data_IF_208503337819
#
_entry.id   IF_208503337819
#
_cell.length_a   1.000
_cell.length_b   1.000
_cell.length_c   1.000
_cell.angle_alpha   90.00
_cell.angle_beta   90.00
_cell.angle_gamma   90.00
#
_symmetry.space_group_name_H-M   'P 1'
#
loop_
_entity.id
_entity.type
_entity.pdbx_description
1 polymer ?
#
# COMPACT_ATOMS: atom_id res chain seq x y z
N UNK A 1 -16.29 0.75 -14.50
CA UNK A 1 -16.31 1.00 -12.59
C UNK A 1 -15.02 0.98 -12.47
N UNK A 2 -14.19 0.35 -11.79
CA UNK A 2 -12.55 0.58 -11.78
C UNK A 2 -12.13 0.43 -12.62
N UNK A 3 -12.28 0.72 -14.37
CA UNK A 3 -11.47 0.54 -15.01
C UNK A 3 -10.44 1.61 -15.60
N UNK A 4 -9.46 1.08 -15.91
CA UNK A 4 -8.13 2.42 -15.61
C UNK A 4 -7.38 2.74 -14.57
N UNK A 5 -8.34 2.83 -13.29
CA UNK A 5 -7.94 3.38 -11.87
C UNK A 5 -6.64 2.79 -11.61
N UNK A 6 -5.91 3.10 -10.80
CA UNK A 6 -4.84 2.81 -10.20
C UNK A 6 -5.20 2.76 -8.60
N UNK A 7 -5.07 1.94 -8.50
CA UNK A 7 -5.20 1.50 -6.68
C UNK A 7 -3.54 0.78 -6.28
N UNK A 8 -3.47 1.58 -5.41
CA UNK A 8 -2.22 1.08 -4.57
C UNK A 8 -2.71 0.43 -2.97
N UNK A 9 -2.67 -0.24 -2.65
CA UNK A 9 -2.72 -1.04 -1.73
C UNK A 9 -1.50 -1.42 -0.50
N UNK A 10 -1.63 -1.15 0.58
CA UNK A 10 -0.39 -0.81 1.79
C UNK A 10 -0.78 -1.61 2.70
N UNK A 11 -0.25 -3.28 2.96
CA UNK A 11 -0.54 -4.05 3.95
C UNK A 11 0.40 -4.22 4.28
N UNK A 12 0.15 -4.09 5.78
CA UNK A 12 0.56 -4.01 7.31
C UNK A 12 0.18 -5.50 8.16
N UNK A 13 0.66 -5.69 9.14
CA UNK A 13 1.18 -6.91 9.49
C UNK A 13 -0.36 -7.12 10.25
N UNK A 14 -1.34 -8.51 10.24
CA UNK A 14 -2.28 -8.66 10.75
C UNK A 14 -2.85 -9.96 10.49
N UNK A 15 -3.49 -10.77 11.15
CA UNK A 15 -4.03 -12.31 10.33
C UNK A 15 -4.79 -11.76 8.96
N UNK A 16 -5.86 -10.86 8.90
CA UNK A 16 -6.83 -10.55 8.16
C UNK A 16 -5.91 -9.73 6.78
N UNK A 17 -4.67 -9.91 6.83
CA UNK A 17 -3.90 -9.95 5.23
C UNK A 17 -4.21 -11.21 4.45
N UNK A 18 -4.66 -12.65 4.69
CA UNK A 18 -4.58 -12.93 3.78
C UNK A 18 -5.82 -12.24 2.91
N UNK A 19 -7.11 -11.85 3.43
CA UNK A 19 -8.17 -11.47 2.94
C UNK A 19 -8.00 -10.42 1.61
N UNK A 20 -6.56 -9.53 1.62
CA UNK A 20 -6.19 -9.08 0.52
C UNK A 20 -6.03 -9.44 -0.67
N UNK A 21 -6.10 -10.89 -1.01
CA UNK A 21 -5.30 -11.45 -1.93
C UNK A 21 -7.11 -11.92 -2.87
N UNK A 22 -7.96 -11.43 -2.02
CA UNK A 22 -9.41 -11.23 -2.54
C UNK A 22 -9.73 -10.40 -3.49
N UNK A 23 -9.45 -9.02 -2.47
CA UNK A 23 -9.20 -7.85 -2.64
C UNK A 23 -8.46 -7.53 -3.75
N UNK A 24 -7.40 -7.65 -3.72
CA UNK A 24 -6.70 -7.44 -5.02
C UNK A 24 -7.56 -8.48 -6.33
N UNK A 25 -7.89 -8.89 -6.02
CA UNK A 25 -8.27 -10.25 -7.76
C UNK A 25 -9.64 -8.99 -8.01
N UNK A 26 -10.66 -9.47 -7.00
CA UNK A 26 -11.54 -7.97 -7.49
C UNK A 26 -11.28 -7.06 -7.84
N UNK A 27 -10.39 -6.26 -7.43
CA UNK A 27 -10.24 -4.89 -8.35
C UNK A 27 -9.33 -5.19 -9.73
N UNK A 28 -8.71 -5.89 -9.82
CA UNK A 28 -8.27 -6.97 -11.23
C UNK A 28 -9.53 -7.30 -12.23
N UNK A 29 -9.90 -8.13 -11.42
CA UNK A 29 -11.32 -7.83 -12.16
C UNK A 29 -12.01 -6.73 -13.03
N UNK A 30 -12.02 -5.98 -12.15
CA UNK A 30 -12.96 -4.54 -12.57
C UNK A 30 -12.04 -3.89 -13.53
N UNK A 31 -10.93 -4.32 -13.88
CA UNK A 31 -10.23 -3.53 -14.94
C UNK A 31 -9.06 -2.42 -14.17
N UNK A 32 -9.17 -2.37 -12.97
CA UNK A 32 -7.79 -1.84 -12.14
C UNK A 32 -6.76 -2.06 -12.79
N UNK A 33 -6.12 -1.27 -12.44
CA UNK A 33 -4.09 -1.95 -12.00
C UNK A 33 -3.88 -1.36 -10.56
N UNK A 34 -3.23 -2.45 -9.91
CA UNK A 34 -2.65 -2.57 -8.48
C UNK A 34 -1.94 -2.86 -8.36
N UNK A 35 -1.00 -1.91 -7.65
CA UNK A 35 0.40 -2.13 -7.22
C UNK A 35 0.40 -2.34 -5.64
N UNK A 36 1.32 -2.99 -4.99
CA UNK A 36 0.95 -3.01 -3.70
C UNK A 36 2.52 -2.55 -3.17
N UNK A 37 2.29 -2.38 -1.98
CA UNK A 37 3.60 -2.10 -0.87
C UNK A 37 3.22 -2.83 0.78
N UNK A 38 4.42 -3.36 1.22
CA UNK A 38 4.36 -4.45 1.86
C UNK A 38 5.04 -4.21 3.32
N UNK A 39 4.72 -4.43 4.70
CA UNK A 39 5.43 -3.92 5.54
C UNK A 39 6.20 -5.43 5.65
N UNK A 40 7.41 -5.35 6.05
CA UNK A 40 8.00 -6.53 6.92
C UNK A 40 7.36 -7.23 7.20
N UNK A 41 6.83 -7.16 8.21
CA UNK A 41 5.29 -8.03 9.12
C UNK A 41 4.54 -8.59 8.10
N UNK A 42 4.23 -7.83 6.97
CA UNK A 42 2.81 -8.52 6.69
C UNK A 42 3.08 -9.71 5.92
N UNK A 43 4.85 -9.70 5.56
CA UNK A 43 5.00 -10.93 4.90
C UNK A 43 4.90 -12.20 5.60
N UNK A 44 4.66 -12.10 7.11
CA UNK A 44 4.21 -13.10 8.26
C UNK A 44 3.11 -14.04 7.53
N UNK A 45 2.15 -13.22 6.70
CA UNK A 45 1.14 -13.40 6.53
C UNK A 45 0.52 -13.83 5.51
N UNK A 46 1.21 -12.90 4.74
CA UNK A 46 0.88 -13.38 2.84
C UNK A 46 2.34 -13.00 2.18
N UNK A 47 2.90 -14.36 1.27
CA UNK A 47 4.22 -13.54 0.38
C UNK A 47 4.04 -13.10 -0.39
N UNK A 48 5.08 -12.52 -0.31
CA UNK A 48 5.14 -11.91 -1.76
C UNK A 48 4.88 -12.21 -3.44
N UNK A 49 5.52 -13.31 -3.38
CA UNK A 49 5.13 -14.27 -4.57
C UNK A 49 3.30 -13.94 -5.21
N UNK A 50 2.88 -14.40 -4.19
CA UNK A 50 1.11 -14.40 -4.22
C UNK A 50 0.67 -13.07 -4.61
N UNK A 51 1.70 -11.49 -3.81
CA UNK A 51 1.00 -10.97 -4.35
C UNK A 51 1.23 -10.12 -5.62
N UNK A 52 2.29 -10.56 -6.10
CA UNK A 52 3.12 -10.36 -7.11
C UNK A 52 2.27 -11.24 -8.60
N UNK A 53 1.63 -12.26 -8.09
CA UNK A 53 1.10 -13.27 -9.10
C UNK A 53 -0.53 -12.43 -9.44
N UNK A 54 -0.78 -12.14 -8.09
CA UNK A 54 -2.32 -11.49 -8.33
C UNK A 54 -2.56 -10.13 -8.44
N UNK A 55 -1.56 -9.18 -8.36
CA UNK A 55 -1.51 -7.67 -9.02
C UNK A 55 -0.99 -7.96 -10.42
N UNK A 56 -0.17 -8.66 -10.84
CA UNK A 56 0.86 -8.73 -11.73
C UNK A 56 1.99 -7.41 -11.83
N UNK A 57 2.05 -6.56 -10.84
CA UNK A 57 3.08 -6.05 -10.77
C UNK A 57 3.95 -6.19 -9.59
N UNK A 58 4.74 -5.39 -9.77
CA UNK A 58 5.93 -5.85 -8.28
C UNK A 58 5.38 -5.41 -7.38
N UNK A 59 6.03 -5.91 -6.12
CA UNK A 59 5.50 -6.18 -4.64
C UNK A 59 6.44 -5.02 -4.07
N UNK A 60 6.40 -4.02 -3.45
CA UNK A 60 7.33 -2.74 -2.82
C UNK A 60 7.09 -2.92 -1.67
N UNK A 61 8.78 -3.06 -0.79
CA UNK A 61 9.09 -3.08 0.72
C UNK A 61 10.12 -2.22 0.94
N UNK A 62 9.91 -2.65 2.23
CA UNK A 62 11.27 -2.26 2.84
C UNK A 62 10.95 -0.65 3.87
N UNK A 63 12.32 -0.53 4.65
CA UNK A 63 12.16 0.88 5.55
C UNK A 63 12.87 2.27 5.40
N UNK A 64 12.28 3.16 4.92
CA UNK A 64 12.88 4.38 4.60
C UNK A 64 14.09 4.96 5.33
N UNK A 65 15.43 4.77 4.54
CA UNK A 65 16.41 4.93 5.44
C UNK A 65 16.94 6.21 4.08
N UNK A 66 18.25 6.82 4.70
CA UNK A 66 18.84 7.86 3.98
C UNK A 66 19.51 7.52 2.89
N UNK A 67 20.33 6.22 3.12
CA UNK A 67 20.92 5.58 2.35
C UNK A 67 20.31 4.94 1.20
N UNK A 68 19.38 4.52 1.66
CA UNK A 68 18.12 3.45 0.86
C UNK A 68 17.67 4.32 0.13
N UNK A 69 17.36 6.03 0.25
CA UNK A 69 16.35 6.70 -0.58
C UNK A 69 16.07 6.32 -1.77
N UNK A 70 14.87 6.41 -2.26
CA UNK A 70 14.40 6.53 -3.72
C UNK A 70 13.65 7.01 -4.17
N UNK A 71 12.90 7.92 -4.92
CA UNK A 71 12.13 8.80 -5.25
C UNK A 71 10.87 7.75 -5.67
N UNK A 72 10.74 6.24 -5.32
CA UNK A 72 9.43 5.47 -5.46
C UNK A 72 8.41 5.96 -4.98
N UNK A 73 8.69 5.95 -3.64
CA UNK A 73 7.48 6.62 -2.38
C UNK A 73 6.77 7.81 -3.43
N UNK A 74 7.52 8.80 -3.87
CA UNK A 74 6.77 9.95 -4.88
C UNK A 74 6.07 9.73 -5.64
N UNK A 75 7.01 8.35 -7.04
CA UNK A 75 6.33 8.16 -7.98
C UNK A 75 5.38 7.12 -7.53
N UNK A 76 4.95 6.53 -6.85
CA UNK A 76 4.18 5.56 -6.26
C UNK A 76 2.57 6.21 -5.86
N UNK A 77 2.61 7.42 -5.11
CA UNK A 77 1.99 8.39 -4.78
C UNK A 77 1.49 8.65 -5.65
N UNK A 78 1.75 9.61 -6.74
CA UNK A 78 1.52 9.84 -8.10
C UNK A 78 1.42 9.38 -8.62
N UNK A 79 1.35 8.20 -9.07
CA UNK A 79 0.77 6.90 -9.55
C UNK A 79 -0.59 6.55 -9.21
N UNK A 80 -0.95 6.61 -8.24
CA UNK A 80 -2.38 6.17 -7.63
C UNK A 80 -3.30 7.30 -7.33
N UNK A 81 -4.42 6.78 -7.99
CA UNK A 81 -5.38 7.15 -8.19
C UNK A 81 -6.15 7.32 -6.51
N UNK A 82 -6.10 6.23 -5.89
CA UNK A 82 -6.64 6.04 -4.64
C UNK A 82 -5.77 4.56 -3.89
N UNK A 83 -5.40 5.43 -2.92
CA UNK A 83 -4.64 4.44 -1.72
C UNK A 83 -5.76 3.48 -0.75
N UNK A 84 -5.64 2.65 -0.93
CA UNK A 84 -6.46 1.69 0.08
C UNK A 84 -5.00 0.64 1.55
N UNK A 85 -5.16 0.82 2.98
CA UNK A 85 -4.32 0.17 3.68
C UNK A 85 -5.05 -0.59 4.24
N UNK A 86 -4.02 -1.76 4.19
CA UNK A 86 -5.46 -3.28 4.33
C UNK A 86 -4.44 -4.45 5.07
N UNK A 87 -4.73 -4.81 6.15
CA UNK A 87 -4.99 -4.34 7.26
C UNK A 87 -4.56 -3.21 7.40
N UNK A 88 -4.99 -2.39 8.52
CA UNK A 88 -4.26 -1.08 9.21
C UNK A 88 -3.85 -1.45 10.49
N UNK A 89 -2.74 -1.21 11.03
CA UNK A 89 -2.66 -1.57 12.01
C UNK A 89 -3.04 -0.15 13.16
N UNK A 90 -3.31 -0.05 14.00
CA UNK A 90 -3.31 1.46 14.83
C UNK A 90 -1.99 1.93 14.80
N UNK A 91 -0.87 0.97 14.97
CA UNK A 91 0.26 1.85 14.93
C UNK A 91 0.37 2.29 13.59
N UNK A 92 0.30 2.01 12.44
CA UNK A 92 0.38 2.47 11.21
C UNK A 92 -0.62 3.67 11.32
N UNK A 93 -1.86 3.55 11.65
CA UNK A 93 -2.51 4.59 11.05
C UNK A 93 -2.46 5.72 11.78
N UNK A 94 -1.77 5.33 13.29
CA UNK A 94 -1.39 6.41 13.99
C UNK A 94 0.44 7.50 13.90
N UNK A 95 0.83 6.84 13.15
CA UNK A 95 1.96 7.10 12.32
C UNK A 95 1.62 8.59 10.97
N UNK A 96 0.98 7.44 10.46
CA UNK A 96 -0.10 8.69 9.13
C UNK A 96 -0.58 9.79 9.41
N UNK A 97 -1.33 9.69 10.48
CA UNK A 97 -1.98 10.97 11.27
C UNK A 97 -0.91 12.11 11.90
N UNK A 98 -0.17 11.72 12.12
CA UNK A 98 0.80 12.17 13.02
C UNK A 98 1.98 12.70 11.85
N UNK A 99 1.80 12.04 10.94
CA UNK A 99 3.12 12.22 9.46
C UNK A 99 4.16 11.67 9.57
N UNK A 100 4.02 10.81 10.39
CA UNK A 100 5.46 10.20 10.44
C UNK A 100 5.21 9.24 9.31
N UNK A 101 6.91 9.62 8.91
CA UNK A 101 7.32 8.84 7.32
C UNK A 101 8.06 7.50 8.12
N UNK A 102 8.53 7.06 8.55
CA UNK A 102 9.61 5.91 9.00
C UNK A 102 9.87 4.54 8.20
N UNK A 103 8.92 4.18 7.30
CA UNK A 103 8.94 3.12 6.17
C UNK A 103 8.44 3.50 4.84
N UNK A 104 8.39 2.48 3.75
CA UNK A 104 8.31 2.93 2.46
C UNK A 104 6.36 3.28 2.71
N UNK A 105 5.80 2.48 3.43
CA UNK A 105 4.30 2.37 3.17
C UNK A 105 4.13 3.70 3.47
N UNK A 106 4.30 4.27 5.05
CA UNK A 106 4.28 5.45 5.51
C UNK A 106 4.35 6.54 4.50
N UNK A 107 5.75 6.53 4.42
CA UNK A 107 6.19 7.67 3.32
C UNK A 107 5.12 7.92 2.44
N UNK A 108 5.24 6.76 1.26
CA UNK A 108 3.87 7.24 0.70
C UNK A 108 2.80 7.50 0.66
N UNK A 109 1.94 6.86 1.97
CA UNK A 109 1.48 7.98 2.63
C UNK A 109 0.79 8.94 2.73
N UNK A 110 2.22 8.95 3.64
CA UNK A 110 1.70 10.63 3.98
C UNK A 110 2.22 11.54 2.68
N UNK A 111 2.74 11.14 1.48
CA UNK A 111 3.13 12.06 0.39
C UNK A 111 1.50 11.87 -0.37
N UNK A 112 0.81 10.64 -0.23
CA UNK A 112 -0.37 11.07 -1.29
C UNK A 112 -1.78 11.61 -0.23
N UNK A 113 -1.60 11.68 1.09
CA UNK A 113 -2.41 12.72 1.77
C UNK A 113 -2.04 14.13 1.33
N UNK A 114 -0.70 14.41 1.20
CA UNK A 114 -0.64 15.92 1.01
C UNK A 114 -0.89 16.10 -0.39
N UNK A 115 -0.61 14.90 -1.57
CA UNK A 115 -1.14 15.69 -2.96
C UNK A 115 -2.54 15.18 -2.91
N UNK A 116 -4.12 14.67 -1.93
CA UNK A 116 -4.68 14.84 -2.36
C UNK A 116 -5.52 15.80 -0.73
N UNK A 117 -4.85 16.13 0.07
CA UNK A 117 -5.28 17.33 0.72
C UNK A 117 -5.82 16.63 1.97
N UNK A 118 -5.67 15.41 2.07
CA UNK A 118 -6.52 14.54 2.98
C UNK A 118 -6.30 13.08 3.19
N UNK A 119 -6.18 12.55 4.37
CA UNK A 119 -6.13 11.42 4.71
C UNK A 119 -7.48 9.96 4.25
N UNK A 120 -7.05 9.07 3.51
CA UNK A 120 -7.99 8.16 2.96
C UNK A 120 -7.45 7.09 2.90
N UNK A 121 -8.22 5.73 2.53
CA UNK A 121 -8.18 4.34 2.37
C UNK A 121 -7.92 3.73 3.65
N UNK A 122 -8.54 3.58 4.50
CA UNK A 122 -8.26 3.10 5.77
C UNK A 122 -8.94 2.35 5.18
N UNK A 123 -8.85 0.77 5.46
CA UNK A 123 -10.32 -0.28 5.77
C UNK A 123 -9.81 -1.29 6.98
N UNK A 124 -10.11 -2.22 7.48
CA UNK A 124 -10.15 -2.96 8.55
C UNK A 124 -10.60 -4.07 8.24
#
# INVERSE_FOLDING_TARGET
MMQNKHILIGITGGIAAYKICNLIRKFKKSGAEVKVIVTPNALNFVTKLTLQNLSQNEVYEGEFTPKNWKPEHISLSDWADIMLIAPATANTIGKIAQGIADNLLTSVACAFSKKNDYCSGYEL
#
